data_IF_553467276637
#
_entry.id   IF_553467276637
#
_cell.length_a   1.000
_cell.length_b   1.000
_cell.length_c   1.000
_cell.angle_alpha   90.00
_cell.angle_beta   90.00
_cell.angle_gamma   90.00
#
_symmetry.space_group_name_H-M   'P 1'
#
loop_
_entity.id
_entity.type
_entity.pdbx_description
1 polymer ?
#
# COMPACT_ATOMS: atom_id res chain seq x y z
N UNK A 1 18.69 -13.30 -8.34
CA UNK A 1 17.81 -13.17 -7.51
C UNK A 1 17.16 -14.54 -7.72
N UNK A 2 16.71 -15.79 -6.66
CA UNK A 2 16.79 -16.49 -7.26
C UNK A 2 15.40 -16.88 -7.82
N UNK A 3 14.81 -18.09 -8.15
CA UNK A 3 13.74 -18.85 -8.87
C UNK A 3 12.34 -18.10 -8.49
N UNK A 4 12.13 -18.28 -6.86
CA UNK A 4 10.93 -17.99 -5.73
C UNK A 4 10.80 -16.64 -6.07
N UNK A 5 11.89 -15.15 -6.10
CA UNK A 5 11.64 -13.62 -6.33
C UNK A 5 11.45 -13.81 -7.94
N UNK A 6 11.63 -14.46 -8.48
CA UNK A 6 11.46 -14.13 -9.91
C UNK A 6 10.31 -14.66 -10.52
N UNK A 7 9.13 -15.57 -9.67
CA UNK A 7 8.20 -15.90 -9.78
C UNK A 7 6.97 -15.04 -9.37
N UNK A 8 7.70 -14.53 -8.48
CA UNK A 8 6.75 -13.33 -7.46
C UNK A 8 6.60 -12.47 -7.96
N UNK A 9 8.11 -11.41 -8.79
CA UNK A 9 8.09 -10.49 -9.75
C UNK A 9 6.91 -11.11 -11.09
N UNK A 10 7.30 -11.66 -11.67
CA UNK A 10 5.80 -12.10 -12.53
C UNK A 10 4.57 -12.37 -12.32
N UNK A 11 4.58 -12.38 -10.92
CA UNK A 11 3.06 -12.44 -10.38
C UNK A 11 2.40 -10.91 -9.74
N UNK A 12 3.50 -10.27 -10.02
CA UNK A 12 3.02 -8.66 -9.41
C UNK A 12 2.85 -8.43 -8.07
N UNK A 13 3.67 -9.50 -7.32
CA UNK A 13 3.51 -9.46 -6.21
C UNK A 13 4.81 -8.52 -5.47
N UNK A 14 3.74 -7.85 -4.21
CA UNK A 14 4.98 -6.49 -3.95
C UNK A 14 5.81 -7.17 -2.57
N UNK A 15 7.07 -7.00 -2.59
CA UNK A 15 7.98 -7.22 -1.90
C UNK A 15 7.91 -6.28 -0.54
N UNK A 16 7.35 -7.33 -0.22
CA UNK A 16 6.99 -6.70 1.58
C UNK A 16 8.06 -6.57 2.39
N UNK A 17 8.86 -7.37 2.25
CA UNK A 17 10.57 -7.31 3.10
C UNK A 17 10.99 -6.33 2.55
N UNK A 18 10.83 -5.58 1.82
CA UNK A 18 11.92 -4.53 1.05
C UNK A 18 11.26 -3.45 2.00
N UNK A 19 10.33 -2.71 1.64
CA UNK A 19 9.23 -2.10 1.81
C UNK A 19 9.09 -1.96 3.05
N UNK A 20 9.17 -2.88 4.42
CA UNK A 20 9.62 -2.71 5.84
C UNK A 20 10.58 -2.37 6.08
N UNK A 21 12.08 -2.78 5.14
CA UNK A 21 13.26 -1.81 5.68
C UNK A 21 13.11 -0.57 4.94
N UNK A 22 12.62 -0.09 4.30
CA UNK A 22 12.26 1.33 3.71
C UNK A 22 11.32 2.29 4.82
N UNK A 23 10.78 1.51 5.80
CA UNK A 23 9.74 2.48 6.08
C UNK A 23 8.27 1.86 6.57
N UNK A 24 7.62 1.20 5.58
CA UNK A 24 6.36 0.40 5.68
C UNK A 24 6.20 -0.23 7.05
N UNK A 25 4.70 0.43 8.01
CA UNK A 25 4.24 -0.22 8.94
C UNK A 25 3.33 -1.08 8.73
N UNK A 26 3.43 -2.20 9.06
CA UNK A 26 2.46 -3.02 8.86
C UNK A 26 2.64 -4.36 10.28
N UNK A 27 1.16 -4.77 10.27
CA UNK A 27 1.44 -5.28 11.54
C UNK A 27 0.88 -6.51 11.30
N UNK A 28 0.45 -7.69 12.37
CA UNK A 28 0.31 -9.20 12.14
C UNK A 28 -0.82 -9.64 11.12
N UNK A 29 -0.59 -10.85 10.15
CA UNK A 29 -1.84 -11.41 9.64
C UNK A 29 -2.27 -10.15 8.40
N UNK A 30 -1.52 -9.47 7.61
CA UNK A 30 -1.36 -8.61 6.57
C UNK A 30 -1.96 -10.05 5.53
N UNK A 31 -2.78 -9.77 4.75
CA UNK A 31 -3.14 -10.95 3.96
C UNK A 31 -3.34 -10.27 2.46
N UNK A 32 -2.45 -9.88 1.36
CA UNK A 32 -3.28 -9.14 0.18
C UNK A 32 -3.09 -10.30 -1.19
N UNK A 33 -3.85 -9.85 -1.98
CA UNK A 33 -4.23 -10.29 -3.30
C UNK A 33 -3.01 -10.22 -4.66
N UNK A 34 -3.20 -10.32 -5.63
CA UNK A 34 -2.20 -9.87 -6.97
C UNK A 34 -2.05 -8.86 -7.44
N UNK A 35 -1.29 -8.23 -8.08
CA UNK A 35 -0.88 -6.64 -8.22
C UNK A 35 -1.15 -6.08 -7.10
N UNK A 36 -0.79 -5.70 -5.94
CA UNK A 36 -1.26 -5.44 -4.65
C UNK A 36 -0.13 -3.61 -5.47
N UNK A 37 -0.16 -2.99 -4.97
CA UNK A 37 0.93 -1.60 -5.34
C UNK A 37 0.96 -1.02 -3.54
N UNK A 38 1.87 -0.84 -3.28
CA UNK A 38 2.20 -0.09 -1.89
C UNK A 38 3.35 0.84 -2.44
N UNK A 39 3.21 2.37 -2.16
CA UNK A 39 4.03 3.20 -3.15
C UNK A 39 5.46 3.22 -2.51
N UNK A 40 6.21 2.87 -3.30
CA UNK A 40 7.80 2.11 -2.84
C UNK A 40 8.47 3.22 -2.48
N UNK A 41 8.12 4.73 -2.90
CA UNK A 41 9.15 6.21 -2.45
C UNK A 41 8.86 6.12 -1.67
N UNK A 42 7.26 6.27 -1.07
CA UNK A 42 7.20 6.91 0.35
C UNK A 42 6.51 6.07 0.67
N UNK A 43 6.95 4.78 0.85
CA UNK A 43 6.17 3.52 2.05
C UNK A 43 6.41 4.18 3.50
N UNK A 44 7.45 4.40 3.81
CA UNK A 44 7.52 5.21 5.38
C UNK A 44 6.07 5.74 6.20
N UNK A 45 5.34 6.68 5.15
CA UNK A 45 3.91 7.28 5.07
C UNK A 45 2.86 6.36 5.38
N UNK A 46 3.53 5.16 4.94
CA UNK A 46 2.03 4.21 5.13
C UNK A 46 2.01 3.27 6.50
N UNK A 47 1.04 3.25 7.30
CA UNK A 47 0.72 2.24 8.06
C UNK A 47 -0.44 1.32 8.08
N UNK A 48 0.02 0.23 8.13
CA UNK A 48 -1.49 -0.90 7.91
C UNK A 48 -1.36 -1.63 9.33
N UNK A 49 -2.79 -1.69 9.55
CA UNK A 49 -2.55 -2.35 11.33
C UNK A 49 -2.94 -3.71 11.18
N UNK A 50 -3.21 -4.79 11.95
CA UNK A 50 -3.17 -5.80 12.27
C UNK A 50 -4.23 -6.34 11.44
N UNK A 51 -4.16 -7.72 11.08
CA UNK A 51 -5.62 -8.20 10.24
C UNK A 51 -5.89 -7.33 9.09
N UNK A 52 -5.30 -6.91 8.17
CA UNK A 52 -5.91 -6.02 7.21
C UNK A 52 -5.74 -7.32 6.00
N UNK A 53 -6.79 -7.08 5.33
CA UNK A 53 -6.98 -7.83 3.77
C UNK A 53 -7.09 -6.78 2.97
N UNK A 54 -6.43 -6.69 1.58
CA UNK A 54 -6.43 -6.59 0.73
C UNK A 54 -6.73 -6.97 -0.74
N UNK A 55 -7.67 -7.13 -1.17
CA UNK A 55 -8.30 -7.80 -2.21
C UNK A 55 -7.12 -7.49 -3.62
N UNK A 56 -7.37 -8.42 -4.88
CA UNK A 56 -6.65 -8.16 -5.77
C UNK A 56 -6.56 -6.38 -6.14
N UNK A 57 -5.09 -6.11 -6.46
CA UNK A 57 -5.17 -5.08 -7.50
C UNK A 57 -5.52 -3.14 -6.92
N UNK A 58 -5.27 -3.79 -5.33
CA UNK A 58 -5.39 -2.89 -4.78
C UNK A 58 -3.68 -1.74 -4.35
N UNK A 59 -4.28 -0.42 -4.39
CA UNK A 59 -3.33 0.48 -4.84
C UNK A 59 -3.34 1.59 -3.43
N UNK A 60 -2.14 2.01 -3.38
CA UNK A 60 -1.94 2.92 -2.07
C UNK A 60 -0.85 3.70 -2.13
N UNK A 61 -1.19 4.79 -2.36
CA UNK A 61 -0.46 6.41 -2.67
C UNK A 61 -0.24 6.92 -1.54
N UNK A 62 1.15 7.37 -1.37
CA UNK A 62 1.36 8.46 -0.42
C UNK A 62 1.67 9.63 -0.80
N UNK A 63 1.93 9.40 -2.19
CA UNK A 63 2.75 10.84 -3.05
C UNK A 63 1.35 10.92 -4.34
N UNK A 64 1.40 12.09 -4.65
CA UNK A 64 0.54 12.44 -5.99
C UNK A 64 1.40 13.42 -6.96
N UNK A 65 1.55 13.30 -8.03
CA UNK A 65 2.13 14.40 -8.67
C UNK A 65 1.36 14.77 -10.06
N UNK A 66 -0.20 14.99 -9.47
CA UNK A 66 -1.49 15.18 -10.54
C UNK A 66 -1.16 16.74 -10.56
N UNK A 67 -0.65 17.56 -9.64
CA UNK A 67 -0.91 18.79 -9.17
C UNK A 67 0.39 20.13 -9.53
N UNK A 68 1.53 18.60 -9.82
CA UNK A 68 2.60 19.46 -9.82
C UNK A 68 2.77 20.35 -11.07
N UNK A 69 1.93 20.31 -12.25
CA UNK A 69 2.56 20.89 -13.62
C UNK A 69 1.63 22.41 -13.14
N UNK A 70 0.47 22.12 -12.14
CA UNK A 70 0.37 23.52 -11.90
C UNK A 70 0.11 24.46 -10.60
N UNK A 71 0.59 23.65 -9.82
CA UNK A 71 1.01 23.98 -8.52
C UNK A 71 2.59 24.49 -7.87
N UNK A 72 3.63 23.38 -8.85
CA UNK A 72 5.13 23.32 -8.80
C UNK A 72 5.19 22.62 -7.67
N UNK A 73 4.34 21.84 -6.92
CA UNK A 73 4.84 20.91 -6.39
C UNK A 73 3.81 19.61 -6.26
N UNK A 74 4.17 17.99 -5.46
CA UNK A 74 3.07 16.69 -5.41
C UNK A 74 2.99 17.10 -4.25
N UNK A 75 1.85 16.32 -4.39
CA UNK A 75 1.03 16.30 -2.71
C UNK A 75 1.51 15.04 -2.08
N UNK A 76 2.23 15.11 -0.92
CA UNK A 76 2.51 13.88 -0.13
C UNK A 76 1.58 13.48 1.08
N UNK A 77 1.11 12.60 1.50
CA UNK A 77 0.59 12.57 2.93
C UNK A 77 0.45 10.98 3.65
N UNK A 78 0.14 11.00 4.94
CA UNK A 78 -0.09 9.50 5.59
C UNK A 78 -1.00 8.92 5.02
N UNK A 79 -0.71 7.57 4.88
CA UNK A 79 -1.96 6.91 4.90
C UNK A 79 -1.39 6.15 6.08
N UNK A 80 -3.11 5.95 6.60
CA UNK A 80 -3.45 4.57 7.83
C UNK A 80 -4.43 3.66 7.75
N UNK A 81 -4.54 2.50 7.36
CA UNK A 81 -5.51 1.37 7.23
C UNK A 81 -5.68 0.79 8.72
N UNK A 82 -6.49 0.99 9.70
CA UNK A 82 -7.46 0.23 11.01
C UNK A 82 -7.31 -0.81 10.68
N UNK A 83 -7.07 -2.05 12.09
CA UNK A 83 -6.88 -3.15 12.30
C UNK A 83 -8.34 -3.93 11.81
N UNK A 84 -8.16 -4.83 11.18
CA UNK A 84 -9.07 -5.33 10.86
C UNK A 84 -10.44 -5.22 9.04
N UNK A 85 -9.57 -4.04 8.82
CA UNK A 85 -9.84 -3.77 7.45
C UNK A 85 -10.03 -4.43 6.15
N UNK A 86 -10.88 -4.50 5.48
CA UNK A 86 -10.92 -5.45 4.56
C UNK A 86 -10.79 -3.75 3.12
N UNK A 87 -9.97 -4.33 2.11
CA UNK A 87 -10.08 -3.23 0.74
C UNK A 87 -10.21 -4.10 -0.39
N UNK A 88 -11.83 -3.42 -1.22
CA UNK A 88 -11.77 -4.28 -2.03
C UNK A 88 -11.13 -4.53 -3.38
N UNK A 89 -10.93 -4.98 -4.08
CA UNK A 89 -10.60 -5.26 -5.77
C UNK A 89 -10.42 -4.21 -6.44
N UNK A 90 -9.30 -3.62 -7.11
CA UNK A 90 -9.46 -1.84 -7.56
C UNK A 90 -9.23 -0.95 -6.85
N UNK A 91 -9.35 -1.12 -5.55
CA UNK A 91 -9.47 0.26 -4.86
C UNK A 91 -8.67 1.08 -4.91
N UNK A 92 -8.16 2.22 -4.92
CA UNK A 92 -6.95 3.53 -4.88
C UNK A 92 -6.76 4.06 -4.01
N UNK A 93 -6.61 3.71 -2.65
CA UNK A 93 -6.12 4.92 -1.78
C UNK A 93 -5.08 5.35 -1.71
N UNK A 94 -5.92 7.10 -1.36
CA UNK A 94 -4.85 8.41 -2.02
C UNK A 94 -3.94 8.65 -0.78
N UNK A 95 -3.16 10.13 -0.67
CA UNK A 95 -2.59 10.43 0.25
C UNK A 95 -2.94 11.24 1.21
N UNK A 96 -3.12 10.57 2.54
CA UNK A 96 -3.58 11.40 3.06
C UNK A 96 -5.29 10.68 3.64
N UNK A 97 -5.12 9.92 3.37
CA UNK A 97 -6.53 8.91 3.73
C UNK A 97 -6.48 8.16 4.91
N UNK A 98 -7.07 8.27 5.87
CA UNK A 98 -7.42 7.37 6.89
C UNK A 98 -8.57 6.29 6.62
N UNK A 99 -8.59 5.10 6.71
CA UNK A 99 -9.47 3.97 7.39
C UNK A 99 -9.46 3.99 8.70
N UNK A 100 -10.97 3.75 9.51
CA UNK A 100 -10.46 3.19 10.27
C UNK A 100 -10.63 1.85 10.62
N UNK A 101 -10.53 1.07 11.87
CA UNK A 101 -10.75 -0.09 11.94
C UNK A 101 -11.83 -1.15 11.71
N UNK A 102 -12.00 -2.47 11.31
CA UNK A 102 -13.27 -3.03 10.74
C UNK A 102 -13.67 -2.25 9.92
N UNK A 103 -13.50 -1.48 9.00
CA UNK A 103 -13.83 -0.80 7.72
C UNK A 103 -13.78 -1.71 6.92
N UNK A 104 -15.13 -2.17 5.84
CA UNK A 104 -14.93 -2.85 4.30
C UNK A 104 -15.07 -1.35 3.13
N UNK A 105 -13.62 -1.53 2.44
CA UNK A 105 -13.49 -0.61 1.48
C UNK A 105 -14.15 -1.28 -0.20
#
# INVERSE_FOLDING_TARGET
>A
MNLKNIVKKLRGEINLEQLKVNGLKVGEGFSYGSYCFLDPSFCFLIQIGNHVTFSTRVHVLAHDASTKKILGYSKVGRVMIGDGSFVGANVTILPGISIGSNSII
#
